data_IF_174851064606
#
_entry.id   IF_174851064606
#
_cell.length_a   1.000
_cell.length_b   1.000
_cell.length_c   1.000
_cell.angle_alpha   90.00
_cell.angle_beta   90.00
_cell.angle_gamma   90.00
#
_symmetry.space_group_name_H-M   'P 1'
#
loop_
_entity.id
_entity.type
_entity.pdbx_description
1 polymer ?
#
# COMPACT_ATOMS: atom_id res chain seq x y z
N UNK A 1 18.58 17.62 43.28
CA UNK A 1 16.92 17.37 43.25
C UNK A 1 16.88 18.25 41.77
N UNK A 2 17.67 19.33 41.52
CA UNK A 2 17.31 19.94 39.99
C UNK A 2 17.97 19.41 39.01
N UNK A 3 19.00 18.93 39.10
CA UNK A 3 19.81 17.72 38.18
C UNK A 3 18.95 16.71 37.74
N UNK A 4 18.62 15.57 38.82
CA UNK A 4 17.27 15.16 38.71
C UNK A 4 16.43 15.31 37.48
N UNK A 5 15.91 16.50 38.15
CA UNK A 5 14.31 17.25 37.12
C UNK A 5 14.89 17.01 35.80
N UNK A 6 16.28 18.01 35.62
CA UNK A 6 16.62 17.90 34.42
C UNK A 6 17.02 16.76 33.60
N UNK A 7 17.56 15.74 33.92
CA UNK A 7 17.63 14.75 33.63
C UNK A 7 16.21 14.00 33.12
N UNK A 8 15.53 13.55 33.80
CA UNK A 8 14.01 13.45 33.58
C UNK A 8 13.45 14.18 31.87
N UNK A 9 13.47 15.48 32.05
CA UNK A 9 13.14 16.37 31.33
C UNK A 9 13.69 15.69 30.01
N UNK A 10 15.20 15.42 29.78
CA UNK A 10 15.90 15.55 28.69
C UNK A 10 15.70 13.91 28.06
N UNK A 11 15.04 12.72 28.87
CA UNK A 11 15.05 11.56 28.69
C UNK A 11 13.47 11.31 28.11
N UNK A 12 12.79 12.69 28.88
CA UNK A 12 11.33 12.33 28.38
C UNK A 12 11.28 13.52 26.67
N UNK A 13 11.62 14.63 26.16
CA UNK A 13 12.51 15.01 24.82
C UNK A 13 13.09 14.20 23.99
N UNK A 14 13.86 13.30 24.38
CA UNK A 14 14.66 11.87 23.30
C UNK A 14 13.55 10.88 23.22
N UNK A 15 12.68 10.90 24.26
CA UNK A 15 11.49 9.78 24.26
C UNK A 15 10.41 9.89 23.22
N UNK A 16 10.18 11.27 23.37
CA UNK A 16 9.07 12.21 21.69
C UNK A 16 9.79 12.23 20.62
N UNK A 17 10.85 13.08 21.11
CA UNK A 17 11.64 12.95 19.21
C UNK A 17 11.84 11.17 18.60
N UNK A 18 11.85 10.37 19.34
CA UNK A 18 12.07 9.27 19.25
C UNK A 18 11.01 8.25 18.42
N UNK A 19 9.40 8.86 18.90
CA UNK A 19 8.72 8.51 18.39
C UNK A 19 7.79 9.35 17.34
N UNK A 20 8.45 10.60 17.18
CA UNK A 20 8.15 11.74 16.15
C UNK A 20 8.84 11.12 14.55
N UNK A 21 9.90 10.49 15.06
CA UNK A 21 11.19 9.81 14.02
C UNK A 21 10.40 8.65 13.34
N UNK A 22 9.96 7.38 14.14
CA UNK A 22 9.64 6.14 13.74
C UNK A 22 8.44 6.68 13.29
N UNK A 23 7.27 7.35 13.71
CA UNK A 23 6.26 8.09 13.10
C UNK A 23 6.22 8.67 11.68
N UNK A 24 7.12 9.07 11.66
CA UNK A 24 7.80 9.59 10.12
C UNK A 24 7.99 8.76 9.40
N UNK A 25 8.93 8.06 9.68
CA UNK A 25 9.46 6.87 8.78
C UNK A 25 8.81 5.59 8.43
N UNK A 26 7.84 5.26 9.22
CA UNK A 26 6.23 4.32 9.17
C UNK A 26 5.43 5.11 8.05
N UNK A 27 5.17 6.57 7.79
CA UNK A 27 4.08 7.08 7.37
C UNK A 27 4.90 6.67 5.58
N UNK A 28 4.27 5.67 5.20
CA UNK A 28 4.57 5.49 3.34
C UNK A 28 4.30 6.81 2.54
N UNK A 29 5.05 7.34 2.05
CA UNK A 29 4.57 8.33 0.97
C UNK A 29 4.52 8.05 -0.07
N UNK A 30 3.15 7.97 -0.58
CA UNK A 30 3.09 7.91 -1.17
C UNK A 30 2.42 8.58 -2.98
N UNK A 31 3.85 8.13 -3.16
CA UNK A 31 4.08 8.89 -5.01
C UNK A 31 3.05 8.60 -6.27
N UNK A 32 1.61 8.87 -6.24
CA UNK A 32 1.18 8.85 -7.19
C UNK A 32 1.74 8.60 -8.33
N UNK A 33 2.13 10.54 -8.82
CA UNK A 33 3.03 10.14 -10.32
C UNK A 33 3.39 9.24 -10.60
N UNK A 34 4.38 8.48 -9.69
CA UNK A 34 5.32 7.65 -9.93
C UNK A 34 4.49 6.30 -9.97
N UNK A 35 3.58 6.16 -9.50
CA UNK A 35 2.51 4.92 -9.65
C UNK A 35 1.90 4.86 -11.28
N UNK A 36 1.63 6.40 -11.72
CA UNK A 36 0.86 6.49 -12.94
C UNK A 36 1.85 6.20 -13.76
N UNK A 37 3.34 7.02 -13.63
CA UNK A 37 4.06 6.61 -15.13
C UNK A 37 4.71 5.28 -15.21
N UNK A 38 5.05 4.75 -13.98
CA UNK A 38 5.01 3.16 -13.98
C UNK A 38 4.35 2.49 -14.57
N UNK A 39 2.97 2.73 -14.49
CA UNK A 39 1.66 2.23 -15.18
C UNK A 39 1.65 2.42 -16.47
N UNK A 40 2.14 2.89 -17.12
CA UNK A 40 2.58 3.29 -18.75
C UNK A 40 3.45 2.68 -19.25
N UNK A 41 3.87 2.09 -18.97
CA UNK A 41 5.01 0.85 -19.22
C UNK A 41 4.53 -0.34 -19.22
N UNK A 42 2.70 -0.51 -19.13
CA UNK A 42 2.53 -1.96 -19.49
C UNK A 42 1.37 -1.70 -20.66
N UNK A 43 1.30 -2.22 -21.51
CA UNK A 43 0.52 -2.08 -22.60
C UNK A 43 -0.90 -3.15 -22.57
N UNK A 44 -2.20 -3.00 -21.73
CA UNK A 44 -2.98 -4.22 -21.90
C UNK A 44 -4.17 -3.82 -22.31
N UNK A 45 -4.96 -4.67 -23.09
CA UNK A 45 -6.58 -4.13 -23.14
C UNK A 45 -7.59 -5.14 -22.58
N UNK A 46 -8.38 -4.50 -21.91
CA UNK A 46 -9.68 -5.67 -21.14
C UNK A 46 -10.78 -5.13 -21.59
N UNK A 47 -11.36 -5.89 -22.42
CA UNK A 47 -12.71 -6.31 -22.22
C UNK A 47 -13.56 -6.70 -21.59
N UNK A 48 -14.78 -6.38 -21.74
CA UNK A 48 -15.77 -6.95 -20.81
C UNK A 48 -16.68 -7.36 -21.55
N UNK A 49 -17.40 -8.65 -21.30
CA UNK A 49 -18.57 -9.10 -22.01
C UNK A 49 -19.83 -8.49 -21.88
N UNK A 50 -20.69 -9.16 -21.81
CA UNK A 50 -22.61 -8.60 -21.64
C UNK A 50 -22.28 -9.26 -20.16
N UNK A 51 -21.80 -10.21 -19.53
CA UNK A 51 -21.92 -10.61 -18.07
C UNK A 51 -20.57 -9.96 -17.15
N UNK A 52 -20.07 -9.04 -18.05
CA UNK A 52 -19.06 -8.58 -16.78
C UNK A 52 -17.62 -9.22 -16.74
N UNK A 53 -17.55 -9.73 -16.96
CA UNK A 53 -16.22 -10.89 -17.18
C UNK A 53 -15.06 -10.23 -18.17
N UNK A 54 -14.31 -10.15 -17.51
CA UNK A 54 -12.64 -9.03 -18.22
C UNK A 54 -12.12 -10.19 -18.74
N UNK A 55 -11.47 -9.76 -20.26
CA UNK A 55 -10.50 -10.21 -21.01
C UNK A 55 -9.63 -9.83 -21.11
N UNK A 56 -8.60 -10.45 -21.21
CA UNK A 56 -7.35 -9.02 -20.62
C UNK A 56 -6.54 -9.72 -21.86
N UNK A 57 -5.80 -8.69 -22.53
CA UNK A 57 -4.94 -8.56 -23.60
C UNK A 57 -3.83 -8.07 -23.58
N UNK A 58 -2.70 -9.22 -23.22
CA UNK A 58 -1.50 -8.31 -22.77
C UNK A 58 -0.53 -8.82 -23.99
N UNK A 59 0.42 -8.10 -24.57
CA UNK A 59 1.56 -8.19 -25.29
C UNK A 59 2.93 -9.13 -24.43
N UNK A 60 2.80 -8.84 -23.40
CA UNK A 60 4.17 -9.51 -22.41
C UNK A 60 3.01 -9.75 -21.35
N UNK A 61 3.67 -11.28 -21.01
CA UNK A 61 3.32 -11.99 -19.35
C UNK A 61 3.29 -10.86 -18.77
N UNK A 62 4.21 -9.51 -17.77
CA UNK A 62 4.17 -8.71 -17.37
C UNK A 62 2.28 -7.84 -17.38
N UNK A 63 2.47 -7.50 -18.97
CA UNK A 63 1.54 -6.85 -19.78
C UNK A 63 0.07 -7.35 -18.63
N UNK A 64 -0.42 -8.86 -19.03
CA UNK A 64 -1.21 -9.66 -18.80
C UNK A 64 -1.61 -9.43 -17.56
N UNK A 65 -0.40 -9.94 -16.46
CA UNK A 65 -0.62 -10.01 -14.90
C UNK A 65 -0.95 -8.47 -14.22
N UNK A 66 -0.49 -7.41 -15.25
CA UNK A 66 -1.26 -6.00 -14.59
C UNK A 66 -2.56 -6.07 -15.29
N UNK A 67 -2.66 -6.41 -16.01
CA UNK A 67 -4.43 -5.89 -16.44
C UNK A 67 -5.34 -7.03 -15.76
N UNK A 68 -4.78 -8.29 -15.53
CA UNK A 68 -5.25 -9.13 -14.46
C UNK A 68 -5.59 -8.58 -12.77
N UNK A 69 -4.79 -8.19 -12.62
CA UNK A 69 -4.67 -7.45 -11.03
C UNK A 69 -5.52 -5.91 -11.32
N UNK A 70 -5.18 -5.22 -12.22
CA UNK A 70 -6.23 -3.70 -11.86
C UNK A 70 -7.92 -4.59 -12.56
N UNK A 71 -8.19 -5.35 -13.27
CA UNK A 71 -9.34 -6.12 -13.56
C UNK A 71 -10.00 -6.58 -12.42
N UNK A 72 -9.30 -7.33 -11.45
CA UNK A 72 -9.56 -7.70 -9.68
C UNK A 72 -9.86 -6.48 -8.75
N UNK A 73 -8.94 -6.00 -9.22
CA UNK A 73 -8.98 -4.92 -8.03
C UNK A 73 -10.22 -3.55 -8.29
N UNK A 74 -10.59 -3.29 -9.58
CA UNK A 74 -11.95 -2.18 -9.97
C UNK A 74 -13.27 -3.40 -9.88
N UNK A 75 -13.22 -4.80 -9.59
CA UNK A 75 -14.47 -5.83 -9.17
C UNK A 75 -14.06 -5.65 -7.57
N UNK A 76 -13.21 -5.72 -7.34
CA UNK A 76 -13.37 -6.04 -5.77
C UNK A 76 -12.44 -5.62 -4.93
N UNK A 77 -12.33 -4.32 -4.89
CA UNK A 77 -10.99 -3.89 -4.16
C UNK A 77 -11.09 -4.08 -2.84
N UNK A 78 -12.12 -4.31 -1.74
CA UNK A 78 -12.22 -4.43 -0.44
C UNK A 78 -11.49 -6.43 -0.15
N UNK A 79 -11.87 -7.43 -1.42
CA UNK A 79 -11.35 -8.96 -1.08
C UNK A 79 -9.90 -8.57 -1.26
N UNK A 80 -9.55 -8.16 -2.44
CA UNK A 80 -8.05 -7.89 -2.76
C UNK A 80 -7.15 -7.34 -2.06
N UNK A 81 -7.34 -6.34 -1.06
CA UNK A 81 -6.69 -5.47 -0.07
C UNK A 81 -6.60 -6.37 1.39
N UNK A 82 -7.61 -7.57 1.48
CA UNK A 82 -7.96 -8.61 2.51
C UNK A 82 -7.00 -9.66 2.44
N UNK A 83 -6.41 -9.82 1.03
CA UNK A 83 -5.67 -11.15 0.40
C UNK A 83 -4.14 -10.68 0.73
N UNK A 84 -3.79 -9.12 0.10
CA UNK A 84 -2.76 -9.16 0.83
C UNK A 84 -2.21 -8.51 1.72
N UNK A 85 -2.97 -7.85 2.92
CA UNK A 85 -3.11 -8.31 4.04
C UNK A 85 -2.83 -9.58 4.45
N UNK A 86 -3.76 -10.73 4.23
CA UNK A 86 -3.70 -12.09 4.94
C UNK A 86 -1.74 -12.51 4.49
N UNK A 87 -2.10 -12.21 3.01
CA UNK A 87 -0.77 -12.46 2.44
C UNK A 87 0.92 -12.04 3.16
N UNK A 88 0.30 -10.83 3.79
CA UNK A 88 1.89 -10.45 4.56
C UNK A 88 1.39 -10.64 6.04
N UNK A 89 0.54 -11.02 6.47
CA UNK A 89 0.50 -11.44 8.03
C UNK A 89 -0.40 -10.47 8.86
N UNK A 90 -0.96 -9.52 8.57
CA UNK A 90 -1.62 -8.25 8.99
C UNK A 90 -2.70 -8.21 9.02
N UNK A 91 -3.62 -9.54 9.14
CA UNK A 91 -4.95 -9.80 9.34
C UNK A 91 -5.01 -8.56 10.88
N UNK A 92 -4.30 -8.82 11.69
CA UNK A 92 -4.44 -8.31 13.22
C UNK A 92 -5.08 -6.32 12.88
N UNK A 93 -4.62 -6.19 12.00
CA UNK A 93 -4.91 -4.65 11.49
C UNK A 93 -6.69 -4.19 10.80
N UNK A 94 -6.99 -6.18 10.74
CA UNK A 94 -8.61 -5.23 9.74
C UNK A 94 -9.42 -5.55 10.60
N UNK A 95 -10.24 -4.48 10.62
CA UNK A 95 -11.80 -3.90 11.32
C UNK A 95 -12.52 -5.21 10.50
N UNK A 96 -13.30 -5.91 11.26
CA UNK A 96 -14.27 -6.70 10.67
C UNK A 96 -15.61 -5.91 10.37
#
# INVERSE_FOLDING_TARGET
>A
MKKFIILLFVVEILFTVSLLVVHNLNTLNFDKETFIKNAKDYSVRIDRDIYGVPHVHGERDKDTAFGFGYAQTEDDLYHVEMMIKMARGEMSDFNF
#
